data_IF_865681759173
#
_entry.id   IF_865681759173
#
_cell.length_a   1.000
_cell.length_b   1.000
_cell.length_c   1.000
_cell.angle_alpha   90.00
_cell.angle_beta   90.00
_cell.angle_gamma   90.00
#
_symmetry.space_group_name_H-M   'P 1'
#
loop_
_entity.id
_entity.type
_entity.pdbx_description
1 polymer ?
#
# COMPACT_ATOMS: atom_id res chain seq x y z
N UNK A 1 -33.99 46.39 19.30
CA UNK A 1 -33.30 45.82 21.09
C UNK A 1 -31.80 46.06 20.69
N UNK A 2 -31.30 46.65 21.10
CA UNK A 2 -29.81 47.03 20.78
C UNK A 2 -28.61 46.18 21.50
N UNK A 3 -27.88 45.51 20.52
CA UNK A 3 -27.06 44.63 20.67
C UNK A 3 -25.28 44.85 20.65
N UNK A 4 -25.05 46.11 21.67
CA UNK A 4 -23.87 46.99 21.43
C UNK A 4 -23.40 46.47 23.09
N UNK A 5 -22.57 45.49 22.93
CA UNK A 5 -21.86 45.00 24.27
C UNK A 5 -21.12 43.30 24.29
N UNK A 6 -20.12 43.24 23.97
CA UNK A 6 -18.89 42.50 23.96
C UNK A 6 -18.23 41.97 22.80
N UNK A 7 -17.38 42.78 22.12
CA UNK A 7 -16.09 42.57 21.58
C UNK A 7 -14.90 43.55 22.79
N UNK A 8 -14.18 42.49 23.77
CA UNK A 8 -12.72 42.90 24.16
C UNK A 8 -13.01 41.75 24.71
N UNK A 9 -12.50 40.28 24.80
CA UNK A 9 -11.45 39.29 25.46
C UNK A 9 -11.77 38.24 24.81
N UNK A 10 -10.34 38.05 23.87
CA UNK A 10 -10.09 36.76 23.41
C UNK A 10 -9.34 36.58 22.17
N UNK A 11 -8.00 37.81 22.38
CA UNK A 11 -6.85 37.65 21.80
C UNK A 11 -5.38 37.88 22.52
N UNK A 12 -5.26 36.99 23.00
CA UNK A 12 -3.40 36.81 23.42
C UNK A 12 -3.68 34.90 23.57
N UNK A 13 -3.57 33.91 22.62
CA UNK A 13 -3.05 32.93 22.74
C UNK A 13 -2.64 32.97 20.89
N UNK A 14 -1.18 33.31 20.69
CA UNK A 14 -0.92 33.21 19.59
C UNK A 14 -0.20 31.49 19.33
N UNK A 15 -1.48 31.23 18.17
CA UNK A 15 -1.35 30.22 16.91
C UNK A 15 -0.84 30.85 16.18
N UNK A 16 -0.28 31.56 15.93
CA UNK A 16 0.44 31.70 14.55
C UNK A 16 0.01 30.65 13.41
N UNK A 17 -0.78 30.92 12.65
CA UNK A 17 -0.75 30.20 11.06
C UNK A 17 0.34 30.83 10.75
N UNK A 18 1.32 30.36 10.28
CA UNK A 18 2.49 30.58 9.51
C UNK A 18 1.97 30.54 8.13
N UNK A 19 2.17 31.72 7.56
CA UNK A 19 2.07 32.20 6.32
C UNK A 19 2.80 31.09 5.47
N UNK A 20 2.21 30.12 4.14
CA UNK A 20 3.69 30.05 3.06
C UNK A 20 4.39 31.17 3.12
N UNK A 21 5.71 30.77 3.59
CA UNK A 21 6.78 31.53 3.12
C UNK A 21 6.87 31.46 1.37
N UNK A 22 6.58 32.29 0.98
CA UNK A 22 7.20 32.52 -0.39
C UNK A 22 8.66 32.27 -0.55
N UNK A 23 9.27 30.88 -0.85
CA UNK A 23 10.93 31.29 -1.12
C UNK A 23 11.52 30.03 -0.23
N UNK A 24 11.03 29.42 0.41
CA UNK A 24 11.32 28.51 1.48
C UNK A 24 11.85 26.85 0.27
N UNK A 25 13.09 26.74 0.41
CA UNK A 25 13.74 25.71 -0.63
C UNK A 25 13.02 24.30 -0.03
N UNK A 26 12.28 23.58 -0.94
CA UNK A 26 11.78 22.10 -0.77
C UNK A 26 12.88 21.38 -0.08
N UNK A 27 12.75 20.57 1.05
CA UNK A 27 13.33 19.84 2.24
C UNK A 27 13.38 18.08 0.99
N UNK A 28 14.49 17.92 1.15
CA UNK A 28 14.92 16.64 0.34
C UNK A 28 14.27 15.41 1.89
N UNK A 29 14.15 14.63 0.84
CA UNK A 29 13.21 13.47 1.96
C UNK A 29 13.61 11.67 1.21
N UNK A 30 14.29 11.36 2.22
CA UNK A 30 14.48 9.94 2.37
C UNK A 30 13.90 8.59 2.65
N UNK A 31 14.34 7.87 1.98
CA UNK A 31 13.85 6.44 2.85
C UNK A 31 14.78 6.21 3.92
N UNK A 32 14.83 6.11 5.08
CA UNK A 32 15.45 5.68 6.47
C UNK A 32 15.42 4.60 6.86
N UNK A 33 14.31 4.04 6.63
CA UNK A 33 13.71 2.72 7.03
C UNK A 33 13.06 2.26 6.40
N UNK A 34 12.97 0.79 6.20
CA UNK A 34 11.56 -0.30 5.62
C UNK A 34 11.18 -1.81 6.80
N UNK A 35 10.03 -1.41 6.89
CA UNK A 35 9.36 -2.71 7.40
C UNK A 35 8.63 -3.47 6.16
N UNK A 36 8.35 -4.29 6.32
CA UNK A 36 7.55 -5.70 5.33
C UNK A 36 7.00 -6.81 5.70
N UNK A 37 5.56 -6.82 5.32
CA UNK A 37 5.46 -7.59 5.37
C UNK A 37 4.44 -8.41 4.83
N UNK A 38 4.68 -9.54 3.88
CA UNK A 38 4.34 -9.79 3.26
C UNK A 38 4.62 -11.41 2.55
N UNK A 39 4.18 -11.99 1.89
CA UNK A 39 3.41 -13.69 1.25
C UNK A 39 5.06 -14.34 1.62
N UNK A 40 5.98 -13.87 0.39
CA UNK A 40 6.93 -14.70 0.54
C UNK A 40 8.28 -14.02 1.60
N UNK A 41 7.75 -13.05 2.30
CA UNK A 41 8.93 -12.76 3.52
C UNK A 41 8.53 -11.52 4.40
N UNK A 42 8.66 -11.72 5.69
CA UNK A 42 8.64 -11.36 6.71
C UNK A 42 9.78 -10.27 7.22
N UNK A 43 9.78 -8.67 7.16
CA UNK A 43 11.17 -8.30 7.31
C UNK A 43 11.45 -8.15 5.85
N UNK A 44 11.95 -6.95 5.71
CA UNK A 44 12.87 -6.33 4.54
C UNK A 44 13.52 -7.22 3.89
N UNK A 45 14.52 -7.94 4.40
CA UNK A 45 16.04 -8.28 3.80
C UNK A 45 15.63 -9.95 3.39
N UNK A 46 14.67 -10.81 4.07
CA UNK A 46 13.71 -12.13 3.70
C UNK A 46 13.08 -11.73 2.68
N UNK A 47 11.66 -10.50 2.48
CA UNK A 47 11.17 -9.99 1.40
C UNK A 47 12.10 -10.09 -0.06
N UNK A 48 13.49 -8.95 0.60
CA UNK A 48 13.96 -8.64 -0.62
C UNK A 48 14.72 -9.69 -1.20
N UNK A 49 14.98 -10.63 -0.46
CA UNK A 49 15.85 -11.71 -1.20
C UNK A 49 14.82 -12.84 -1.81
N UNK A 50 13.67 -12.98 -1.18
CA UNK A 50 12.66 -13.71 -2.28
C UNK A 50 12.02 -13.58 -3.27
N UNK A 51 11.93 -11.95 -3.51
CA UNK A 51 11.94 -11.29 -4.40
C UNK A 51 12.99 -10.94 -5.46
N UNK A 52 14.34 -11.09 -5.66
CA UNK A 52 15.67 -11.33 -6.44
C UNK A 52 15.68 -12.69 -6.80
N UNK A 53 15.06 -13.78 -5.62
CA UNK A 53 15.14 -15.16 -5.86
C UNK A 53 13.36 -15.78 -7.12
N UNK A 54 13.61 -14.73 -7.01
CA UNK A 54 11.59 -15.26 -8.41
C UNK A 54 10.59 -16.00 -7.02
N UNK A 55 11.33 -16.03 -5.74
CA UNK A 55 10.19 -16.82 -5.01
C UNK A 55 8.64 -16.53 -4.72
N UNK A 56 7.86 -17.48 -4.98
CA UNK A 56 6.49 -17.34 -4.98
C UNK A 56 6.09 -17.62 -3.42
N UNK A 57 5.20 -16.66 -3.14
CA UNK A 57 4.54 -16.51 -1.64
C UNK A 57 2.66 -17.12 -1.90
N UNK A 58 2.15 -17.31 -3.10
CA UNK A 58 1.32 -17.92 -3.87
C UNK A 58 0.86 -19.23 -3.46
N UNK A 59 -0.32 -19.44 -2.55
CA UNK A 59 -0.17 -20.88 -2.05
C UNK A 59 -1.73 -21.14 -2.39
N UNK A 60 -2.00 -22.47 -1.63
CA UNK A 60 -3.68 -22.92 -1.57
C UNK A 60 -3.89 -22.13 -0.18
N UNK A 61 -5.20 -21.53 -0.24
CA UNK A 61 -5.62 -20.77 1.16
C UNK A 61 -5.47 -21.94 2.26
N UNK A 62 -5.23 -21.10 3.45
CA UNK A 62 -5.11 -22.45 4.42
C UNK A 62 -6.03 -21.16 5.52
N UNK A 63 -6.28 -19.78 5.41
CA UNK A 63 -7.03 -19.49 6.92
C UNK A 63 -8.76 -19.88 7.09
N UNK A 64 -9.20 -20.15 5.65
CA UNK A 64 -10.05 -21.00 6.29
C UNK A 64 -10.19 -22.04 5.30
N UNK A 65 -11.30 -22.87 5.11
CA UNK A 65 -11.54 -23.77 4.12
C UNK A 65 -12.31 -23.38 2.97
N UNK A 66 -11.60 -23.26 1.84
CA UNK A 66 -12.13 -23.23 0.36
C UNK A 66 -12.52 -24.24 -0.49
N UNK A 67 -12.57 -25.07 -0.29
CA UNK A 67 -12.88 -26.66 -0.97
C UNK A 67 -13.91 -26.36 -1.91
N UNK A 68 -14.96 -25.55 -1.21
CA UNK A 68 -15.91 -25.01 -2.44
C UNK A 68 -16.54 -24.16 -2.93
N UNK A 69 -14.85 -23.14 -2.82
CA UNK A 69 -15.15 -21.71 -3.42
C UNK A 69 -13.70 -21.95 -4.94
N UNK A 70 -14.63 -21.58 -6.07
CA UNK A 70 -13.96 -21.47 -7.24
C UNK A 70 -12.69 -20.86 -7.23
N UNK A 71 -12.22 -19.95 -5.97
CA UNK A 71 -11.20 -19.80 -6.11
C UNK A 71 -10.62 -20.12 -4.99
N UNK A 72 -9.11 -21.14 -4.67
CA UNK A 72 -8.92 -21.66 -3.70
C UNK A 72 -7.02 -21.07 -3.41
N UNK A 73 -6.74 -20.21 -3.88
CA UNK A 73 -5.68 -19.76 -4.07
C UNK A 73 -5.20 -18.05 -3.82
N UNK A 74 -4.11 -18.18 -2.61
CA UNK A 74 -3.90 -16.70 -2.36
C UNK A 74 -2.52 -16.66 -2.11
N UNK A 75 -2.04 -15.06 -1.96
CA UNK A 75 -0.88 -14.67 -0.73
C UNK A 75 -1.03 -14.51 0.58
N UNK A 76 -1.10 -15.20 0.97
CA UNK A 76 -1.27 -15.34 2.43
C UNK A 76 -0.06 -15.03 3.75
N UNK A 77 -0.48 -14.40 4.21
CA UNK A 77 0.79 -14.33 5.35
C UNK A 77 0.03 -15.18 6.98
N UNK A 78 0.92 -15.93 6.77
CA UNK A 78 1.06 -17.07 7.77
C UNK A 78 2.15 -16.71 9.41
N UNK A 79 1.07 -17.56 10.21
CA UNK A 79 1.83 -17.39 11.45
C UNK A 79 2.81 -16.05 11.91
N UNK A 80 1.94 -14.67 11.54
CA UNK A 80 2.57 -13.53 11.62
C UNK A 80 2.25 -13.23 13.07
N UNK A 81 2.79 -12.81 14.53
CA UNK A 81 2.60 -12.37 15.34
C UNK A 81 3.11 -10.81 15.70
N UNK A 82 2.18 -9.59 15.75
CA UNK A 82 2.11 -8.28 15.84
C UNK A 82 2.53 -8.42 17.10
N UNK A 83 2.63 -9.15 18.38
CA UNK A 83 3.00 -8.38 19.97
C UNK A 83 4.08 -7.98 20.17
N UNK A 84 4.97 -8.41 19.51
CA UNK A 84 6.50 -8.00 19.61
C UNK A 84 6.71 -6.66 19.42
N UNK A 85 5.98 -6.08 18.41
CA UNK A 85 5.97 -4.34 18.28
C UNK A 85 4.85 -3.52 18.62
N UNK A 86 4.10 -4.21 19.96
CA UNK A 86 2.69 -3.63 20.34
C UNK A 86 3.47 -3.21 22.03
N UNK A 87 3.85 -1.93 22.61
CA UNK A 87 3.87 -1.43 23.76
C UNK A 87 2.91 -2.03 24.87
N UNK A 88 3.51 -2.65 26.05
CA UNK A 88 3.01 -3.32 27.00
C UNK A 88 1.67 -2.67 27.39
N UNK A 89 1.39 -1.41 27.42
CA UNK A 89 0.44 -0.48 27.60
C UNK A 89 -0.53 -0.55 26.58
N UNK A 90 -0.74 -0.80 25.65
CA UNK A 90 -1.16 -0.84 24.74
C UNK A 90 -1.58 -2.18 24.41
N UNK A 91 -1.10 -3.82 24.87
CA UNK A 91 -1.59 -5.01 24.70
C UNK A 91 -2.86 -5.45 23.88
N UNK A 92 -3.85 -5.09 25.13
CA UNK A 92 -5.33 -5.26 25.10
C UNK A 92 -5.69 -4.50 23.94
N UNK A 93 -5.50 -3.48 23.41
CA UNK A 93 -5.82 -2.89 21.97
C UNK A 93 -5.84 -4.06 20.58
N UNK A 94 -5.15 -5.21 21.00
CA UNK A 94 -4.64 -6.39 20.08
C UNK A 94 -6.50 -6.65 19.81
N UNK A 95 -6.82 -6.74 20.67
CA UNK A 95 -8.75 -7.56 20.77
C UNK A 95 -9.26 -6.51 19.40
N UNK A 96 -9.15 -5.24 19.35
CA UNK A 96 -9.79 -4.34 18.89
C UNK A 96 -9.08 -4.66 17.34
N UNK A 97 -8.00 -4.39 16.86
CA UNK A 97 -7.13 -4.72 15.67
C UNK A 97 -7.61 -5.88 14.59
N UNK A 98 -7.98 -5.73 13.66
CA UNK A 98 -8.43 -6.35 12.27
C UNK A 98 -6.64 -6.56 11.67
N UNK A 99 -6.94 -8.06 10.58
CA UNK A 99 -5.61 -8.16 10.42
C UNK A 99 -4.80 -7.33 9.80
N UNK A 100 -5.21 -6.59 9.04
CA UNK A 100 -4.76 -5.70 8.43
C UNK A 100 -4.15 -4.40 9.40
N UNK A 101 -4.16 -4.27 10.38
CA UNK A 101 -3.85 -3.15 11.12
C UNK A 101 -2.60 -3.94 12.09
N UNK A 102 -2.91 -5.15 12.25
CA UNK A 102 -1.75 -6.09 12.72
C UNK A 102 -0.80 -6.42 12.08
N UNK A 103 -1.03 -6.18 10.68
CA UNK A 103 0.42 -6.14 9.70
C UNK A 103 0.89 -5.21 9.58
N UNK A 104 0.20 -4.05 9.50
CA UNK A 104 0.54 -2.70 9.82
C UNK A 104 1.35 -2.02 11.03
N UNK A 105 1.05 -2.35 12.32
CA UNK A 105 1.94 -1.96 13.27
C UNK A 105 3.05 -2.86 13.42
N UNK A 106 3.21 -4.05 12.97
CA UNK A 106 4.47 -5.19 12.47
C UNK A 106 5.33 -4.41 11.53
N UNK A 107 4.75 -4.14 10.42
CA UNK A 107 5.75 -3.35 9.14
C UNK A 107 6.72 -2.19 9.99
N UNK A 108 5.43 -0.97 10.79
CA UNK A 108 5.83 0.09 11.18
C UNK A 108 6.97 -0.64 12.34
N UNK A 109 6.95 -1.11 13.07
CA UNK A 109 7.94 -2.07 14.29
C UNK A 109 9.09 -2.18 13.18
N UNK A 110 9.39 -2.99 12.64
CA UNK A 110 9.83 -3.40 11.69
C UNK A 110 11.01 -2.10 11.53
N UNK A 111 10.39 -1.16 10.16
CA UNK A 111 10.58 0.38 9.45
C UNK A 111 11.29 1.23 10.73
N UNK A 112 11.34 1.50 12.17
CA UNK A 112 11.25 1.87 13.06
C UNK A 112 12.96 1.23 13.61
N UNK A 113 12.83 -0.10 13.85
CA UNK A 113 14.21 -0.71 14.21
C UNK A 113 15.00 -0.87 13.23
N UNK A 114 14.69 -0.67 11.95
CA UNK A 114 15.35 -0.74 10.96
C UNK A 114 16.42 0.66 10.19
N UNK A 115 15.43 2.15 10.88
CA UNK A 115 16.28 3.12 10.39
C UNK A 115 16.86 4.08 11.51
N UNK A 116 17.00 2.49 12.96
CA UNK A 116 17.79 2.84 13.86
C UNK A 116 17.34 4.28 14.83
N UNK A 117 16.02 4.95 14.61
CA UNK A 117 15.45 6.47 15.21
C UNK A 117 15.50 5.89 16.32
N UNK A 118 15.86 6.94 17.66
CA UNK A 118 15.83 6.70 18.74
C UNK A 118 14.34 7.90 18.64
N UNK A 119 13.19 7.03 19.33
CA UNK A 119 11.81 7.73 19.68
C UNK A 119 12.02 8.97 20.55
N UNK A 120 13.11 8.76 21.83
CA UNK A 120 13.02 9.75 22.77
C UNK A 120 13.51 10.92 22.30
N UNK A 121 14.58 10.79 21.32
CA UNK A 121 15.15 12.23 20.54
C UNK A 121 14.09 12.51 20.00
N UNK A 122 12.64 12.10 19.00
CA UNK A 122 11.77 12.90 18.24
C UNK A 122 10.94 13.88 19.15
N UNK A 123 10.53 15.03 18.48
CA UNK A 123 9.44 15.75 18.76
C UNK A 123 8.27 15.28 18.22
N UNK A 124 7.59 14.52 18.75
CA UNK A 124 6.48 13.62 18.96
C UNK A 124 5.35 14.47 17.99
N UNK A 125 4.96 15.54 18.24
CA UNK A 125 4.40 16.67 17.13
C UNK A 125 5.19 16.76 15.65
N UNK A 126 5.94 16.62 15.59
CA UNK A 126 6.87 16.40 14.04
C UNK A 126 6.90 15.21 13.92
N UNK A 127 6.46 14.13 14.13
CA UNK A 127 6.65 12.66 13.70
C UNK A 127 5.36 12.02 13.64
N UNK A 128 4.68 12.19 12.24
CA UNK A 128 3.13 11.61 11.94
C UNK A 128 3.12 10.71 11.16
N UNK A 129 2.12 9.66 10.62
CA UNK A 129 1.68 8.69 10.47
C UNK A 129 0.80 8.88 8.90
N UNK A 130 1.22 8.27 7.64
CA UNK A 130 0.17 8.24 6.31
C UNK A 130 -0.03 6.68 5.92
N UNK A 131 -0.93 6.24 5.98
CA UNK A 131 -1.49 4.40 5.93
C UNK A 131 -2.36 4.83 4.77
N UNK A 132 -2.26 3.98 4.08
CA UNK A 132 -3.04 3.46 2.83
C UNK A 132 -3.86 1.99 3.12
N UNK A 133 -4.75 1.93 3.30
CA UNK A 133 -5.81 1.04 3.75
C UNK A 133 -7.38 1.16 2.74
N UNK A 134 -8.07 0.16 2.79
CA UNK A 134 -8.86 -0.41 1.74
C UNK A 134 -10.07 -0.68 2.88
N UNK A 135 -11.29 -1.55 1.64
CA UNK A 135 -11.82 -2.11 2.69
C UNK A 135 -11.69 -3.09 3.89
N UNK A 136 -12.26 -3.04 5.15
CA UNK A 136 -11.80 -3.40 5.90
C UNK A 136 -13.18 -4.80 5.86
N UNK A 137 -12.55 -5.84 5.62
CA UNK A 137 -14.03 -7.18 5.96
C UNK A 137 -13.96 -7.47 7.27
N UNK A 138 -15.54 -7.47 7.16
CA UNK A 138 -16.00 -7.97 8.75
C UNK A 138 -15.92 -9.50 8.74
N UNK A 139 -15.62 -9.97 10.01
CA UNK A 139 -15.37 -11.19 10.15
C UNK A 139 -16.69 -11.77 10.66
N UNK A 140 -16.79 -13.08 9.59
CA UNK A 140 -18.24 -13.98 9.25
C UNK A 140 -18.53 -14.42 10.82
N UNK A 141 -17.52 -15.01 11.50
CA UNK A 141 -17.68 -15.57 12.69
C UNK A 141 -18.24 -14.81 13.99
N UNK A 142 -17.70 -13.54 14.02
CA UNK A 142 -18.15 -12.35 14.93
C UNK A 142 -20.09 -12.13 14.37
N UNK A 143 -19.83 -12.07 12.77
CA UNK A 143 -21.27 -11.67 11.92
C UNK A 143 -22.08 -12.54 12.53
N UNK A 144 -21.97 -14.00 12.26
CA UNK A 144 -23.06 -15.07 12.28
C UNK A 144 -23.68 -15.32 12.85
N UNK A 145 -23.49 -15.27 14.23
CA UNK A 145 -23.93 -15.08 15.68
C UNK A 145 -25.31 -14.21 15.73
N UNK A 146 -24.86 -13.12 15.26
CA UNK A 146 -25.84 -11.61 15.42
C UNK A 146 -26.45 -12.16 14.66
N UNK A 147 -26.29 -12.15 13.09
CA UNK A 147 -27.55 -12.27 11.66
C UNK A 147 -28.23 -13.23 12.12
N UNK A 148 -28.08 -14.74 12.61
CA UNK A 148 -28.61 -15.66 13.10
C UNK A 148 -29.83 -15.80 14.11
N UNK A 149 -29.72 -14.73 15.18
CA UNK A 149 -30.43 -14.50 16.07
C UNK A 149 -32.08 -13.20 14.97
N UNK A 150 -31.80 -13.09 13.91
CA UNK A 150 -32.39 -11.92 13.16
C UNK A 150 -32.99 -13.05 11.97
N UNK A 151 -32.16 -14.11 11.46
CA UNK A 151 -33.47 -14.90 10.93
C UNK A 151 -34.34 -15.72 11.34
N UNK A 152 -34.98 -15.76 10.99
CA UNK A 152 -36.70 -16.54 10.87
C UNK A 152 -36.79 -18.00 10.95
N UNK A 153 -37.33 -18.81 11.02
CA UNK A 153 -37.54 -20.29 11.02
C UNK A 153 -38.09 -20.73 9.57
N UNK A 154 -38.47 -19.44 8.44
CA UNK A 154 -38.99 -19.53 7.26
C UNK A 154 -37.91 -18.92 6.66
N UNK A 155 -37.07 -18.83 6.62
CA UNK A 155 -35.95 -17.73 6.37
C UNK A 155 -35.94 -16.49 6.00
N UNK A 156 -36.73 -16.19 6.32
CA UNK A 156 -36.46 -14.14 6.37
C UNK A 156 -36.28 -13.21 7.57
N UNK A 157 -35.67 -12.74 6.84
CA UNK A 157 -34.83 -11.57 8.31
C UNK A 157 -35.69 -10.53 8.75
N UNK A 158 -35.60 -10.98 9.90
CA UNK A 158 -36.45 -9.55 10.94
C UNK A 158 -35.87 -8.69 11.58
N UNK A 159 -35.52 -7.53 11.12
CA UNK A 159 -34.26 -6.68 11.99
C UNK A 159 -34.38 -5.99 13.25
N UNK A 160 -35.77 -6.20 13.54
CA UNK A 160 -36.41 -6.27 15.20
C UNK A 160 -35.76 -6.43 16.06
N UNK A 161 -35.58 -7.98 15.25
CA UNK A 161 -35.03 -9.41 16.18
C UNK A 161 -33.54 -8.99 16.54
N UNK A 162 -32.73 -7.89 16.11
CA UNK A 162 -31.23 -7.79 16.25
C UNK A 162 -30.96 -7.36 18.24
N UNK A 163 -30.09 -8.24 18.59
CA UNK A 163 -29.68 -7.85 19.52
C UNK A 163 -29.77 -6.65 20.17
N UNK A 164 -30.20 -6.23 21.44
CA UNK A 164 -29.58 -4.85 22.38
C UNK A 164 -28.09 -4.89 22.56
N UNK A 165 -27.47 -4.14 21.69
CA UNK A 165 -25.84 -4.03 22.12
C UNK A 165 -25.41 -3.53 23.46
N UNK A 166 -26.01 -3.47 24.53
CA UNK A 166 -26.17 -2.81 25.97
C UNK A 166 -26.39 -4.08 26.73
N UNK A 167 -27.05 -5.13 26.29
CA UNK A 167 -27.48 -6.37 26.90
C UNK A 167 -26.07 -7.41 27.39
N UNK A 168 -25.94 -7.89 28.34
CA UNK A 168 -24.94 -8.59 28.87
C UNK A 168 -24.84 -9.86 28.17
N UNK A 169 -25.89 -10.46 27.43
CA UNK A 169 -25.86 -11.26 26.19
C UNK A 169 -25.76 -10.83 24.80
N UNK A 170 -25.22 -9.93 24.73
CA UNK A 170 -25.42 -9.15 23.33
C UNK A 170 -23.66 -9.57 22.68
N UNK A 171 -23.78 -10.19 21.27
CA UNK A 171 -22.73 -11.15 20.63
C UNK A 171 -21.30 -10.12 20.10
N UNK A 172 -21.66 -8.54 20.35
CA UNK A 172 -20.65 -7.81 19.99
C UNK A 172 -20.26 -7.24 20.99
N UNK A 173 -18.63 -7.10 21.29
CA UNK A 173 -17.97 -6.29 22.12
C UNK A 173 -18.41 -4.65 22.13
N UNK A 174 -18.50 -3.83 22.98
CA UNK A 174 -18.55 -2.47 22.96
C UNK A 174 -17.96 -1.95 21.74
N UNK A 175 -16.48 -2.15 21.55
CA UNK A 175 -15.67 -1.70 20.83
C UNK A 175 -15.02 -2.40 19.38
N UNK A 176 -16.38 -3.10 18.90
CA UNK A 176 -16.49 -4.28 18.17
C UNK A 176 -15.91 -3.10 16.49
N UNK A 177 -16.93 -2.41 16.72
CA UNK A 177 -16.99 -1.23 15.62
C UNK A 177 -15.76 -0.65 14.99
N UNK A 178 -14.75 -0.49 16.23
CA UNK A 178 -13.30 -0.11 16.30
C UNK A 178 -12.14 -0.93 15.00
N UNK A 179 -12.66 -2.22 15.08
CA UNK A 179 -11.76 -3.12 14.14
C UNK A 179 -11.57 -3.11 13.01
N UNK A 180 -13.00 -2.12 12.49
CA UNK A 180 -13.08 -2.09 11.35
C UNK A 180 -12.92 -0.42 10.33
N UNK A 181 -12.71 -0.13 11.07
CA UNK A 181 -12.44 1.40 10.82
C UNK A 181 -10.73 1.24 9.85
N UNK A 182 -10.96 1.83 8.87
CA UNK A 182 -9.96 2.08 7.95
C UNK A 182 -8.97 2.91 8.03
N UNK A 183 -9.10 3.87 9.11
CA UNK A 183 -8.21 4.80 9.69
C UNK A 183 -7.42 3.74 10.81
N UNK A 184 -8.18 2.76 11.56
CA UNK A 184 -7.57 2.14 12.54
C UNK A 184 -5.96 1.70 12.79
N UNK A 185 -5.59 1.25 11.63
CA UNK A 185 -4.10 0.99 11.46
C UNK A 185 -3.13 1.51 11.67
N UNK A 186 -3.41 3.04 11.01
CA UNK A 186 -2.82 4.04 11.41
C UNK A 186 -2.69 5.22 12.79
N UNK A 187 -4.09 4.87 13.29
CA UNK A 187 -4.17 5.24 14.71
C UNK A 187 -3.39 4.53 15.76
N UNK A 188 -3.45 2.77 15.61
CA UNK A 188 -2.17 1.80 16.18
C UNK A 188 -1.05 2.04 16.06
N UNK A 189 -0.80 2.31 14.87
CA UNK A 189 1.18 2.59 14.74
C UNK A 189 1.28 4.33 15.55
N UNK A 190 0.08 5.12 15.74
CA UNK A 190 0.69 6.53 16.36
C UNK A 190 0.88 6.31 17.63
N UNK A 191 -0.30 5.14 18.25
CA UNK A 191 -0.15 5.37 19.70
C UNK A 191 0.99 4.66 20.30
N UNK A 192 1.29 3.70 19.03
CA UNK A 192 2.83 2.44 19.47
C UNK A 192 3.94 3.39 19.63
N UNK A 193 3.92 4.03 18.77
CA UNK A 193 5.08 4.89 18.63
C UNK A 193 5.55 6.40 18.87
N UNK A 194 3.98 6.91 19.15
CA UNK A 194 3.91 8.39 20.11
C UNK A 194 4.11 9.47 18.70
N UNK A 195 3.46 8.95 18.02
CA UNK A 195 3.30 10.03 16.54
C UNK A 195 2.00 10.57 16.72
N UNK A 196 2.51 11.89 17.32
CA UNK A 196 1.58 13.15 17.43
C UNK A 196 1.52 14.51 16.28
N UNK A 197 2.09 14.03 15.17
CA UNK A 197 2.55 15.00 13.85
C UNK A 197 1.15 14.42 13.31
N UNK A 198 1.52 14.73 11.52
CA UNK A 198 0.32 14.81 10.73
C UNK A 198 -0.23 13.22 11.08
N UNK A 199 -1.39 13.07 10.79
CA UNK A 199 -2.42 11.83 10.66
C UNK A 199 -2.95 11.74 9.97
N UNK A 200 -3.00 10.62 8.95
CA UNK A 200 -4.08 10.21 7.70
C UNK A 200 -3.81 8.96 7.23
N UNK A 201 -5.19 8.61 6.42
CA UNK A 201 -5.70 7.38 6.20
C UNK A 201 -5.92 7.78 4.73
N UNK A 202 -5.48 7.03 3.58
CA UNK A 202 -5.69 7.25 2.02
C UNK A 202 -6.75 5.71 1.72
N UNK A 203 -8.02 6.00 1.12
CA UNK A 203 -8.64 4.96 0.65
C UNK A 203 -9.11 5.32 -0.75
N UNK A 204 -7.85 4.90 -1.56
CA UNK A 204 -8.23 4.83 -2.95
C UNK A 204 -7.97 3.86 -3.42
N UNK A 205 -8.43 2.47 -3.31
CA UNK A 205 -8.37 1.30 -3.83
C UNK A 205 -6.52 0.49 -3.72
N UNK A 206 -6.10 0.16 -5.11
CA UNK A 206 -4.53 -0.22 -5.02
C UNK A 206 -3.93 0.94 -5.48
N UNK A 207 -4.05 2.05 -5.49
CA UNK A 207 -3.37 3.24 -5.41
C UNK A 207 -2.76 3.65 -3.79
N UNK A 208 -3.56 3.33 -2.99
CA UNK A 208 -3.67 3.98 -1.79
C UNK A 208 -2.49 3.75 -1.21
N UNK A 209 -1.38 3.12 -0.63
CA UNK A 209 -0.22 2.69 -0.72
C UNK A 209 0.96 3.72 -0.96
N UNK A 210 1.05 3.82 -2.60
CA UNK A 210 1.49 4.70 -3.17
C UNK A 210 1.37 6.36 -3.14
N UNK A 211 0.16 6.89 -2.68
CA UNK A 211 -0.38 7.80 -2.24
C UNK A 211 0.08 8.45 -0.78
N UNK A 212 -0.22 7.48 0.02
CA UNK A 212 0.29 7.51 1.38
C UNK A 212 2.00 7.81 1.50
N UNK A 213 2.96 7.15 0.49
CA UNK A 213 3.99 7.17 0.96
C UNK A 213 4.17 9.34 -0.33
N UNK A 214 3.43 9.60 -1.06
CA UNK A 214 3.57 10.70 -1.61
C UNK A 214 2.98 11.46 -0.68
N UNK A 215 1.90 11.61 0.10
CA UNK A 215 1.67 12.46 0.91
C UNK A 215 2.57 12.63 1.82
N UNK A 216 3.09 11.58 2.72
CA UNK A 216 4.03 11.68 3.85
C UNK A 216 5.93 12.70 3.29
N UNK A 217 5.85 11.82 1.93
CA UNK A 217 7.08 13.06 0.84
C UNK A 217 6.82 14.42 1.18
N UNK A 218 5.40 14.84 0.77
CA UNK A 218 4.84 16.17 0.65
C UNK A 218 4.78 17.06 2.10
N UNK A 219 4.48 16.35 2.77
CA UNK A 219 4.15 16.75 4.40
C UNK A 219 5.89 17.08 4.86
N UNK A 220 6.58 16.70 4.39
CA UNK A 220 7.91 16.80 5.17
C UNK A 220 8.68 17.78 4.41
N UNK A 221 8.68 17.23 2.97
CA UNK A 221 9.11 18.47 2.37
C UNK A 221 8.77 20.05 2.13
N UNK A 222 7.34 19.73 2.58
CA UNK A 222 7.03 21.37 3.09
C UNK A 222 7.66 22.02 4.66
N UNK A 223 7.89 21.15 5.24
CA UNK A 223 8.50 21.61 6.64
C UNK A 223 7.19 21.25 7.44
N UNK A 224 6.24 20.27 7.18
CA UNK A 224 4.73 19.89 8.20
C UNK A 224 5.43 18.99 9.11
N UNK A 225 5.97 17.50 8.95
CA UNK A 225 6.67 17.25 9.43
C UNK A 225 8.61 17.23 9.56
N UNK A 226 9.09 16.13 10.45
CA UNK A 226 10.38 15.59 10.40
C UNK A 226 11.06 14.17 10.04
N UNK A 227 9.66 13.24 10.39
CA UNK A 227 9.84 12.21 10.03
C UNK A 227 8.54 11.85 9.87
N UNK A 228 8.20 11.21 9.48
CA UNK A 228 6.96 10.09 8.94
C UNK A 228 6.86 8.91 8.63
N UNK A 229 6.40 7.89 8.86
CA UNK A 229 5.66 6.62 8.79
C UNK A 229 4.19 6.59 7.59
N UNK A 230 5.01 6.14 6.63
CA UNK A 230 4.30 6.03 5.37
C UNK A 230 4.36 4.53 4.63
N UNK A 231 2.84 4.23 4.46
CA UNK A 231 2.78 3.26 3.97
C UNK A 231 1.43 2.44 3.85
N UNK A 232 1.30 1.18 3.74
CA UNK A 232 -0.05 1.00 3.30
C UNK A 232 -0.22 -0.95 3.94
N UNK A 233 -1.65 -0.98 4.48
CA UNK A 233 -1.57 -2.75 4.90
C UNK A 233 -3.43 -2.61 4.68
N UNK A 234 -3.64 -4.05 4.31
CA UNK A 234 -4.83 -4.66 3.79
C UNK A 234 -5.05 -6.18 3.89
N UNK A 235 -5.76 -6.98 3.81
CA UNK A 235 -5.81 -8.19 4.22
C UNK A 235 -7.61 -8.45 3.67
N UNK A 236 -7.52 -9.19 2.73
CA UNK A 236 -9.10 -9.17 2.19
C UNK A 236 -9.11 -11.11 1.48
N UNK A 237 -8.26 -12.24 2.79
CA UNK A 237 -8.98 -13.14 2.41
C UNK A 237 -9.43 -13.48 2.92
N UNK A 238 -10.44 -13.30 2.65
CA UNK A 238 -11.86 -14.48 3.49
C UNK A 238 -13.11 -14.47 2.48
N UNK A 239 -14.36 -15.52 2.67
CA UNK A 239 -14.90 -16.35 2.26
C UNK A 239 -15.83 -15.17 1.20
N UNK A 240 -16.00 -13.81 2.11
CA UNK A 240 -17.21 -12.62 1.42
C UNK A 240 -16.32 -11.92 0.68
N UNK A 241 -15.05 -11.85 0.56
CA UNK A 241 -14.36 -10.68 0.28
C UNK A 241 -14.18 -11.65 -1.39
N UNK A 242 -13.83 -13.06 -1.32
CA UNK A 242 -13.66 -13.89 -2.64
C UNK A 242 -14.65 -14.02 -3.31
N UNK A 243 -15.95 -14.03 -2.58
CA UNK A 243 -16.81 -14.69 -3.43
C UNK A 243 -17.62 -12.48 -4.22
N UNK A 244 -17.28 -11.68 -3.21
CA UNK A 244 -17.40 -10.68 -4.33
C UNK A 244 -16.11 -10.09 -5.45
N UNK A 245 -14.97 -10.64 -5.19
CA UNK A 245 -14.06 -10.33 -6.34
C UNK A 245 -14.35 -11.56 -7.25
N UNK A 246 -14.88 -12.52 -7.03
CA UNK A 246 -15.08 -13.55 -7.87
C UNK A 246 -16.38 -13.46 -8.29
N UNK A 247 -17.24 -12.54 -8.23
CA UNK A 247 -18.35 -11.78 -8.99
C UNK A 247 -18.40 -10.87 -9.58
N UNK A 248 -16.90 -9.90 -9.56
CA UNK A 248 -16.42 -8.84 -9.89
C UNK A 248 -15.49 -9.29 -11.09
N UNK A 249 -15.36 -10.92 -11.18
CA UNK A 249 -14.60 -11.18 -12.81
C UNK A 249 -12.85 -11.14 -12.51
N UNK A 250 -12.48 -10.74 -11.77
CA UNK A 250 -11.27 -10.12 -11.82
C UNK A 250 -9.66 -11.15 -11.02
N UNK A 251 -10.47 -11.75 -10.34
CA UNK A 251 -9.38 -12.93 -10.13
C UNK A 251 -9.16 -13.76 -11.02
N UNK A 252 -8.05 -14.29 -10.92
CA UNK A 252 -7.34 -15.69 -11.62
C UNK A 252 -8.28 -17.54 -11.44
N UNK A 253 -8.82 -17.59 -12.81
CA UNK A 253 -9.52 -18.84 -12.62
C UNK A 253 -8.74 -20.02 -13.21
N UNK A 254 -7.41 -19.57 -13.30
CA UNK A 254 -7.02 -21.16 -14.11
C UNK A 254 -6.43 -22.30 -13.07
N UNK A 255 -8.01 -22.90 -12.92
CA UNK A 255 -7.77 -24.55 -12.10
C UNK A 255 -6.78 -24.98 -12.58
N UNK A 256 -5.86 -25.36 -13.84
CA UNK A 256 -5.14 -26.27 -14.18
C UNK A 256 -3.74 -25.92 -13.76
N UNK A 257 -3.22 -24.51 -13.14
CA UNK A 257 -2.00 -24.45 -12.84
C UNK A 257 -1.31 -24.71 -11.89
N UNK A 258 -0.71 -24.80 -11.23
CA UNK A 258 -0.29 -24.53 -9.76
C UNK A 258 -0.10 -23.39 -9.27
N UNK A 259 -0.11 -23.21 -7.77
CA UNK A 259 -0.73 -22.20 -7.45
C UNK A 259 -0.17 -21.07 -8.07
N UNK A 260 1.13 -21.28 -8.01
CA UNK A 260 2.91 -19.99 -7.39
C UNK A 260 2.70 -19.85 -9.22
N UNK A 261 1.80 -20.48 -10.24
CA UNK A 261 1.94 -19.68 -11.85
C UNK A 261 0.62 -19.15 -12.32
N UNK A 262 -0.14 -18.54 -11.08
CA UNK A 262 -1.37 -18.06 -11.28
C UNK A 262 -1.35 -16.75 -11.88
N UNK A 263 -0.56 -15.86 -10.34
CA UNK A 263 0.29 -14.52 -11.35
C UNK A 263 1.11 -14.23 -12.31
N UNK A 264 0.98 -13.88 -13.18
CA UNK A 264 1.80 -13.75 -14.15
C UNK A 264 1.55 -12.74 -15.15
N UNK A 265 2.11 -11.22 -15.25
CA UNK A 265 2.29 -10.02 -15.42
C UNK A 265 2.85 -9.86 -16.48
N UNK A 266 1.54 -9.14 -17.60
CA UNK A 266 2.21 -9.10 -19.26
C UNK A 266 2.37 -10.59 -20.26
N UNK A 267 2.04 -11.43 -19.18
CA UNK A 267 1.98 -12.98 -20.05
C UNK A 267 0.91 -13.10 -21.00
N UNK A 268 0.51 -13.66 -21.98
CA UNK A 268 -0.78 -13.52 -23.16
C UNK A 268 -1.21 -14.47 -22.16
N UNK A 269 -1.59 -15.46 -21.46
CA UNK A 269 -2.23 -16.56 -20.52
C UNK A 269 -2.38 -16.16 -19.05
N UNK A 270 -2.58 -14.66 -18.77
CA UNK A 270 -2.98 -13.96 -17.53
C UNK A 270 -4.30 -14.30 -17.98
N UNK A 271 -4.94 -14.02 -16.57
CA UNK A 271 -6.73 -13.93 -17.17
C UNK A 271 -7.06 -13.46 -15.22
N UNK A 272 -6.54 -12.59 -14.53
CA UNK A 272 -7.04 -11.90 -13.63
C UNK A 272 -5.39 -11.71 -12.69
N UNK A 273 -5.87 -11.59 -11.66
CA UNK A 273 -4.58 -10.96 -10.25
C UNK A 273 -4.76 -12.08 -9.24
N UNK A 274 -4.09 -12.69 -8.18
CA UNK A 274 -3.99 -13.63 -7.26
C UNK A 274 -4.39 -12.42 -6.16
N UNK A 275 -5.26 -12.64 -5.21
CA UNK A 275 -5.73 -11.65 -4.20
C UNK A 275 -4.44 -12.06 -3.17
N UNK A 276 -3.85 -11.01 -2.48
CA UNK A 276 -2.96 -11.40 -1.45
C UNK A 276 -3.37 -10.20 -0.21
N UNK A 277 -2.53 -10.56 1.14
CA UNK A 277 -2.47 -9.36 2.28
C UNK A 277 -0.99 -9.42 2.07
N UNK A 278 -1.12 -8.25 2.97
CA UNK A 278 0.49 -7.67 4.02
C UNK A 278 0.30 -6.21 4.26
N UNK A 279 1.70 -5.85 4.47
CA UNK A 279 1.81 -4.18 4.80
C UNK A 279 3.25 -4.08 4.63
N UNK A 280 3.20 -2.88 4.20
CA UNK A 280 4.89 -2.29 4.01
C UNK A 280 4.86 -0.89 4.87
N UNK A 281 5.54 0.07 5.55
CA UNK A 281 6.11 0.81 6.05
C UNK A 281 7.23 1.48 5.93
N UNK A 282 7.63 2.46 5.71
CA UNK A 282 8.59 3.10 4.80
C UNK A 282 9.03 4.49 6.00
N UNK A 283 9.77 4.49 6.71
CA UNK A 283 10.15 5.69 7.29
C UNK A 283 11.00 6.85 6.40
N UNK A 284 9.83 8.09 5.98
CA UNK A 284 10.57 9.10 5.62
C UNK A 284 11.24 10.38 6.22
N UNK A 285 12.34 10.85 6.24
CA UNK A 285 12.86 11.55 6.86
C UNK A 285 13.70 12.56 6.25
N UNK A 286 13.86 13.95 6.68
CA UNK A 286 14.24 15.01 5.99
C UNK A 286 15.79 14.48 5.88
N UNK A 287 16.37 14.78 4.74
CA UNK A 287 17.75 14.37 4.47
C UNK A 287 19.04 14.74 4.97
N UNK A 288 18.95 15.99 6.13
CA UNK A 288 20.07 16.51 6.75
C UNK A 288 20.12 16.27 7.91
N UNK A 289 18.48 15.83 8.55
CA UNK A 289 18.59 15.33 9.81
C UNK A 289 18.78 13.98 9.73
N UNK A 290 18.19 12.91 8.81
CA UNK A 290 18.98 11.32 8.57
C UNK A 290 20.39 11.14 8.12
N UNK A 291 20.68 12.22 7.64
CA UNK A 291 22.44 12.61 7.67
C UNK A 291 23.19 12.96 8.81
N UNK A 292 22.44 13.92 9.63
CA UNK A 292 23.62 13.92 10.93
C UNK A 292 23.37 12.88 12.02
N UNK A 293 22.71 12.02 11.88
CA UNK A 293 22.46 10.73 12.71
C UNK A 293 22.94 9.81 12.09
N UNK A 294 23.40 9.83 11.06
CA UNK A 294 24.06 8.69 10.11
C UNK A 294 23.01 7.06 9.85
N UNK A 295 21.86 7.96 9.23
CA UNK A 295 20.76 6.78 9.19
C UNK A 295 21.58 5.61 8.07
N UNK A 296 20.61 4.92 8.04
CA UNK A 296 20.67 3.80 6.46
C UNK A 296 19.81 5.18 5.76
N UNK A 297 19.99 4.94 4.24
CA UNK A 297 19.21 5.76 3.56
C UNK A 297 19.58 4.55 2.27
N UNK A 298 18.28 4.49 1.88
CA UNK A 298 17.98 3.85 0.68
C UNK A 298 17.96 4.27 -0.53
N UNK A 299 16.95 4.94 -0.31
CA UNK A 299 16.68 6.39 -1.75
C UNK A 299 15.66 7.51 -1.13
N UNK A 300 16.32 8.28 -2.33
CA UNK A 300 15.41 9.65 -1.88
C UNK A 300 14.64 9.78 -2.37
N UNK A 301 12.92 10.08 -2.35
CA UNK A 301 12.07 10.23 -3.10
C UNK A 301 11.87 11.38 -3.65
N UNK A 302 11.55 11.56 -5.30
CA UNK A 302 11.54 12.99 -5.73
C UNK A 302 11.02 13.39 -6.03
N UNK A 303 9.49 12.47 -5.60
CA UNK A 303 8.52 13.52 -6.49
C UNK A 303 7.08 12.30 -6.88
N UNK A 304 6.10 12.74 -6.57
CA UNK A 304 4.85 11.89 -7.04
C UNK A 304 3.62 12.46 -7.93
N UNK A 305 2.94 11.50 -8.77
CA UNK A 305 1.79 12.20 -9.00
C UNK A 305 0.87 11.09 -8.91
N UNK A 306 -0.59 12.06 -8.87
CA UNK A 306 -1.68 11.75 -8.48
C UNK A 306 -2.90 12.15 -9.76
N UNK A 307 -3.38 11.21 -10.45
CA UNK A 307 -3.92 11.65 -11.71
C UNK A 307 -5.49 10.41 -11.16
N UNK A 308 -6.84 11.05 -12.47
CA UNK A 308 -7.92 9.85 -11.98
C UNK A 308 -8.38 10.08 -13.78
N UNK A 309 -9.01 8.74 -14.32
CA UNK A 309 -8.92 8.12 -15.07
C UNK A 309 -10.32 8.98 -15.96
N UNK A 310 -11.13 9.25 -15.46
CA UNK A 310 -12.64 10.00 -15.74
C UNK A 310 -13.33 8.96 -16.54
N UNK A 311 -13.02 7.48 -16.50
CA UNK A 311 -13.83 6.54 -17.83
C UNK A 311 -14.62 5.57 -17.79
N UNK A 312 -14.27 4.81 -16.33
CA UNK A 312 -15.00 3.59 -15.89
C UNK A 312 -14.72 3.74 -14.78
N UNK A 313 -15.73 2.85 -14.01
CA UNK A 313 -15.75 2.46 -12.52
C UNK A 313 -14.86 1.73 -12.08
N UNK A 314 -15.13 0.26 -13.50
CA UNK A 314 -14.17 -1.09 -13.41
C UNK A 314 -13.32 -1.40 -14.12
N UNK A 315 -13.20 -0.03 -15.80
CA UNK A 315 -12.44 -0.68 -16.41
C UNK A 315 -11.74 0.62 -16.82
N UNK A 316 -10.38 0.69 -16.91
CA UNK A 316 -9.31 1.41 -17.13
C UNK A 316 -9.51 2.33 -18.52
N UNK A 317 -8.88 3.37 -18.60
CA UNK A 317 -8.87 4.17 -20.04
C UNK A 317 -7.70 3.27 -20.77
N UNK A 318 -8.33 2.70 -21.64
CA UNK A 318 -7.72 1.62 -22.76
C UNK A 318 -6.14 2.28 -23.34
N UNK A 319 -6.39 3.90 -23.41
CA UNK A 319 -5.36 4.39 -24.51
C UNK A 319 -4.24 4.89 -22.81
N UNK A 320 -4.38 4.22 -21.75
CA UNK A 320 -3.82 5.08 -20.43
C UNK A 320 -3.25 6.16 -20.25
N UNK A 321 -4.59 7.15 -20.86
CA UNK A 321 -3.79 8.28 -20.63
C UNK A 321 -4.15 8.71 -19.24
N UNK A 322 -4.87 8.87 -18.74
CA UNK A 322 -4.48 8.88 -17.00
C UNK A 322 -3.54 8.49 -16.01
N UNK A 323 -2.64 7.28 -16.65
CA UNK A 323 -1.57 6.68 -16.37
C UNK A 323 -0.57 7.77 -16.56
N UNK A 324 -0.71 7.79 -17.63
CA UNK A 324 0.74 8.67 -18.38
C UNK A 324 1.03 9.75 -18.14
N UNK A 325 -0.06 10.61 -17.45
CA UNK A 325 -0.38 11.69 -16.57
C UNK A 325 -0.06 11.65 -15.32
N UNK A 326 -0.54 10.93 -14.56
CA UNK A 326 0.38 10.76 -13.20
C UNK A 326 1.92 10.00 -13.14
N UNK A 327 2.28 9.46 -14.52
CA UNK A 327 3.65 9.51 -14.29
C UNK A 327 4.46 10.07 -15.03
N UNK A 328 3.72 11.41 -15.95
CA UNK A 328 4.47 12.71 -15.77
C UNK A 328 4.52 13.72 -14.83
N UNK A 329 3.26 14.23 -13.81
CA UNK A 329 3.03 14.61 -13.25
C UNK A 329 3.95 14.39 -11.68
N UNK A 330 4.41 12.86 -11.31
CA UNK A 330 5.78 12.75 -10.75
C UNK A 330 7.30 13.20 -11.44
N UNK A 331 7.30 13.24 -12.68
CA UNK A 331 8.73 13.72 -13.22
C UNK A 331 8.24 15.29 -13.09
N UNK A 332 7.67 15.66 -13.32
CA UNK A 332 8.01 17.18 -13.75
C UNK A 332 7.72 17.40 -11.69
N UNK A 333 7.15 16.36 -10.98
CA UNK A 333 7.93 17.50 -9.73
C UNK A 333 9.06 17.17 -9.10
N UNK A 334 9.29 15.38 -9.23
CA UNK A 334 10.66 15.25 -9.42
C UNK A 334 12.11 16.11 -10.19
N UNK A 335 11.25 16.79 -11.09
CA UNK A 335 12.62 17.47 -12.16
C UNK A 335 13.21 16.68 -13.00
N UNK A 336 12.74 15.44 -13.06
CA UNK A 336 13.69 14.16 -13.48
C UNK A 336 12.90 14.25 -15.42
N UNK A 337 14.21 14.32 -16.11
CA UNK A 337 13.93 14.06 -17.72
C UNK A 337 13.55 12.26 -17.48
N UNK A 338 12.36 11.79 -18.68
CA UNK A 338 12.03 10.36 -18.57
C UNK A 338 12.94 9.56 -18.79
N UNK A 339 14.44 10.13 -19.35
CA UNK A 339 15.19 9.63 -20.59
C UNK A 339 16.11 8.56 -19.42
N UNK A 340 16.06 9.55 -18.26
CA UNK A 340 16.61 9.21 -16.64
C UNK A 340 16.37 7.80 -16.28
N UNK A 341 15.12 7.71 -16.35
CA UNK A 341 14.53 6.47 -15.30
C UNK A 341 14.95 5.28 -16.52
N UNK A 342 15.55 4.50 -15.61
CA UNK A 342 16.17 3.08 -15.51
C UNK A 342 15.36 1.82 -15.61
N UNK A 343 14.10 1.95 -14.22
CA UNK A 343 13.38 1.00 -14.14
C UNK A 343 12.43 1.61 -13.24
N UNK A 344 11.42 0.73 -13.81
CA UNK A 344 10.00 1.10 -13.16
C UNK A 344 9.14 -0.56 -12.43
N UNK A 345 9.00 -0.57 -11.56
CA UNK A 345 8.27 -1.06 -10.39
C UNK A 345 6.73 -1.24 -10.98
N UNK A 346 6.04 -2.10 -11.34
CA UNK A 346 5.21 -2.32 -12.66
C UNK A 346 3.87 -2.36 -11.33
N UNK A 347 2.79 -1.53 -11.78
CA UNK A 347 1.63 -2.11 -11.31
C UNK A 347 1.54 -3.46 -11.55
N UNK A 348 1.49 -3.82 -12.93
CA UNK A 348 1.02 -5.40 -13.17
C UNK A 348 0.78 -6.39 -12.78
N UNK A 349 -0.93 -6.34 -12.77
CA UNK A 349 -2.00 -7.46 -11.64
C UNK A 349 -2.10 -8.46 -12.50
N UNK A 350 -1.61 -8.94 -13.59
CA UNK A 350 -1.87 -9.80 -14.52
C UNK A 350 -3.70 -9.90 -14.82
N UNK A 351 -4.09 -8.80 -14.90
CA UNK A 351 -5.59 -8.27 -15.49
C UNK A 351 -5.03 -8.07 -16.55
N UNK A 352 -5.77 -8.81 -18.26
CA UNK A 352 -5.52 -8.25 -19.85
C UNK A 352 -5.86 -6.75 -19.32
N UNK A 353 -6.86 -6.35 -19.17
CA UNK A 353 -6.73 -4.46 -19.41
C UNK A 353 -5.85 -3.99 -18.81
N UNK A 354 -5.61 -4.55 -17.15
CA UNK A 354 -4.58 -2.98 -16.94
C UNK A 354 -3.09 -3.55 -17.22
N UNK A 355 -2.38 -4.88 -17.47
CA UNK A 355 -1.41 -4.70 -17.73
C UNK A 355 -1.00 -4.13 -19.49
N UNK A 356 -2.13 -4.49 -20.30
CA UNK A 356 -1.89 -3.66 -21.17
C UNK A 356 -2.47 -2.63 -21.42
N UNK A 357 -3.06 -1.82 -20.73
CA UNK A 357 -3.09 0.02 -20.33
C UNK A 357 -1.97 0.51 -19.68
N UNK A 358 -1.62 -0.43 -18.94
CA UNK A 358 -0.36 0.55 -18.51
C UNK A 358 0.95 0.45 -19.31
N UNK A 359 1.43 -0.63 -20.01
CA UNK A 359 1.90 -0.82 -21.29
C UNK A 359 1.82 0.87 -22.00
N UNK A 360 0.58 0.93 -22.50
CA UNK A 360 0.10 2.24 -23.27
C UNK A 360 0.76 3.38 -22.56
N UNK A 361 0.55 3.41 -21.40
CA UNK A 361 0.59 4.74 -20.35
C UNK A 361 2.29 5.16 -20.22
N UNK A 362 3.17 3.99 -20.34
CA UNK A 362 4.76 3.86 -20.32
C UNK A 362 4.87 4.09 -21.68
N UNK A 363 4.77 3.73 -22.78
CA UNK A 363 4.96 4.25 -23.91
C UNK A 363 4.37 5.82 -24.49
N UNK A 364 3.34 6.12 -23.87
CA UNK A 364 2.84 7.71 -24.12
C UNK A 364 3.96 8.56 -23.53
N UNK A 365 4.47 8.45 -22.11
CA UNK A 365 5.30 9.03 -21.63
C UNK A 365 6.79 9.22 -21.94
N UNK A 366 7.57 7.75 -22.04
CA UNK A 366 8.47 7.66 -22.89
C UNK A 366 9.00 7.80 -24.71
N UNK A 367 7.73 7.69 -25.03
CA UNK A 367 8.07 7.30 -26.57
C UNK A 367 8.34 6.32 -27.32
N UNK A 368 9.70 6.45 -28.07
CA UNK A 368 10.68 5.17 -28.54
C UNK A 368 11.58 4.91 -27.58
N UNK A 369 12.06 5.09 -26.62
CA UNK A 369 12.92 5.25 -25.20
C UNK A 369 11.66 4.34 -24.35
N UNK A 370 10.35 3.83 -24.34
CA UNK A 370 9.86 2.54 -23.65
C UNK A 370 10.22 1.36 -23.84
N UNK A 371 11.57 1.13 -25.14
CA UNK A 371 12.17 -0.11 -25.36
C UNK A 371 13.51 -0.11 -24.21
N UNK A 372 13.70 1.41 -23.63
CA UNK A 372 15.33 0.99 -22.77
C UNK A 372 15.02 0.53 -21.59
N UNK A 373 13.68 1.16 -20.97
CA UNK A 373 13.33 1.17 -19.56
C UNK A 373 13.11 -0.14 -19.41
N UNK A 374 13.60 -0.82 -18.09
CA UNK A 374 13.32 -2.11 -17.47
C UNK A 374 12.29 -2.25 -16.74
N UNK A 375 10.84 -3.00 -16.64
CA UNK A 375 10.15 -3.18 -16.29
C UNK A 375 9.71 -3.97 -15.26
N UNK A 376 9.40 -4.50 -14.44
CA UNK A 376 9.07 -6.02 -13.66
C UNK A 376 7.97 -5.60 -12.45
N UNK A 377 6.94 -6.36 -12.37
CA UNK A 377 6.22 -6.50 -11.33
C UNK A 377 6.15 -7.91 -10.21
N UNK A 378 6.39 -7.28 -9.00
CA UNK A 378 6.55 -8.36 -7.79
C UNK A 378 5.64 -9.06 -7.82
N UNK A 379 4.16 -8.44 -7.99
CA UNK A 379 2.74 -9.27 -7.76
C UNK A 379 2.80 -10.22 -8.81
N UNK A 380 3.62 -10.94 -9.63
CA UNK A 380 4.09 -12.07 -10.10
C UNK A 380 4.06 -13.28 -8.81
N UNK A 381 5.09 -12.64 -7.64
CA UNK A 381 5.21 -13.48 -6.53
C UNK A 381 4.56 -13.41 -5.24
N UNK A 382 3.76 -12.14 -4.97
CA UNK A 382 2.97 -11.88 -3.93
C UNK A 382 2.01 -11.90 -3.92
N UNK A 383 1.18 -11.57 -5.31
CA UNK A 383 -0.14 -11.43 -5.63
C UNK A 383 -0.24 -10.04 -5.24
N UNK A 384 -1.80 -9.60 -5.31
CA UNK A 384 -1.95 -8.33 -5.38
C UNK A 384 -2.66 -8.07 -4.05
N UNK A 385 -2.35 -7.06 -3.03
CA UNK A 385 -2.32 -6.83 -1.87
C UNK A 385 -3.15 -5.61 -1.68
N UNK A 386 -3.83 -5.12 -2.78
CA UNK A 386 -4.78 -4.18 -3.08
C UNK A 386 -4.11 -2.86 -2.40
N UNK A 387 -5.05 -2.32 -1.52
CA UNK A 387 -4.37 -1.09 -0.79
C UNK A 387 -3.03 -0.81 0.09
N UNK A 388 -2.05 -2.52 0.17
CA UNK A 388 -0.92 -2.37 0.51
C UNK A 388 0.49 -2.38 -0.95
N UNK A 389 -0.49 -2.85 -1.70
CA UNK A 389 0.34 -2.91 -2.52
C UNK A 389 1.34 -1.83 -2.95
N UNK A 390 0.90 -0.93 -3.31
CA UNK A 390 2.16 0.89 -3.83
C UNK A 390 3.06 0.83 -2.64
N UNK A 391 2.59 0.55 -1.26
CA UNK A 391 3.82 0.21 -0.30
C UNK A 391 4.76 -0.55 -0.65
N UNK A 392 4.06 -2.08 -0.76
CA UNK A 392 5.10 -3.11 -0.90
C UNK A 392 5.81 -2.27 -2.26
N UNK A 393 5.66 -1.92 -3.06
CA UNK A 393 6.22 -1.71 -4.28
C UNK A 393 7.29 -0.55 -4.16
N UNK A 394 6.59 0.33 -3.22
CA UNK A 394 7.72 1.46 -3.15
C UNK A 394 8.80 0.89 -2.08
N UNK A 395 8.81 0.26 -1.27
CA UNK A 395 9.71 -0.36 -0.62
C UNK A 395 10.34 -1.27 -1.54
N UNK A 396 10.22 -2.27 -2.71
CA UNK A 396 10.71 -2.41 -3.64
C UNK A 396 11.78 -1.90 -4.49
N UNK A 397 10.88 -0.57 -4.68
CA UNK A 397 12.00 0.15 -5.26
C UNK A 397 12.86 0.42 -5.15
N UNK A 398 13.00 1.39 -3.49
CA UNK A 398 13.96 1.36 -2.52
C UNK A 398 15.07 0.52 -2.35
N UNK A 399 14.68 -0.69 -2.02
CA UNK A 399 15.39 -1.50 -2.33
C UNK A 399 16.22 -2.12 -3.74
N UNK A 400 15.60 -1.92 -4.63
CA UNK A 400 16.24 -2.12 -6.18
C UNK A 400 17.47 -1.34 -6.51
N UNK A 401 16.97 -0.01 -6.03
CA UNK A 401 17.53 1.28 -5.93
C UNK A 401 19.17 1.27 -4.68
N UNK A 402 18.89 0.75 -3.98
CA UNK A 402 20.12 0.48 -2.71
C UNK A 402 20.67 -0.52 -3.70
N UNK A 403 19.98 -1.70 -3.87
CA UNK A 403 21.15 -2.74 -4.42
C UNK A 403 21.82 -2.57 -5.45
N UNK A 404 20.67 -2.21 -6.57
CA UNK A 404 21.09 -1.75 -7.90
C UNK A 404 20.63 -3.46 -8.70
N UNK A 405 19.92 -3.98 -8.09
CA UNK A 405 19.76 -5.92 -8.57
C UNK A 405 17.45 -5.15 -8.58
N UNK A 406 17.40 -5.64 -10.27
CA UNK A 406 15.74 -5.78 -10.25
C UNK A 406 15.29 -6.80 -10.65
N UNK A 407 13.68 -6.78 -9.26
CA UNK A 407 13.61 -8.65 -9.51
C UNK A 407 12.77 -8.96 -10.61
N UNK A 408 12.56 -10.11 -10.90
CA UNK A 408 11.86 -10.51 -11.73
C UNK A 408 10.49 -9.91 -12.00
N UNK A 409 9.83 -9.92 -13.21
CA UNK A 409 8.26 -11.32 -13.36
C UNK A 409 8.65 -12.14 -13.65
N UNK A 410 8.52 -13.09 -12.47
CA UNK A 410 8.14 -14.36 -12.92
C UNK A 410 6.61 -15.04 -13.53
N UNK A 411 7.09 -16.23 -13.83
CA UNK A 411 6.02 -16.98 -14.88
C UNK A 411 5.88 -15.86 -16.56
N UNK A 412 6.12 -14.91 -16.45
CA UNK A 412 6.30 -14.47 -17.72
C UNK A 412 7.08 -15.49 -19.04
N UNK A 413 6.36 -16.79 -19.55
CA UNK A 413 6.78 -17.50 -21.02
C UNK A 413 5.71 -17.15 -21.76
N UNK A 414 5.20 -16.66 -21.78
CA UNK A 414 4.15 -16.56 -23.26
C UNK A 414 4.23 -15.15 -23.26
N UNK A 415 5.03 -13.97 -23.79
CA UNK A 415 5.10 -12.53 -24.28
C UNK A 415 3.42 -12.63 -24.66
N UNK A 416 3.17 -11.48 -24.54
CA UNK A 416 1.78 -10.94 -24.54
C UNK A 416 1.96 -9.56 -25.83
N UNK A 417 1.75 -9.68 -26.97
CA UNK A 417 1.77 -8.58 -28.16
C UNK A 417 1.43 -7.18 -27.37
N UNK A 418 0.59 -7.02 -27.02
CA UNK A 418 -0.24 -5.76 -26.42
C UNK A 418 0.46 -5.55 -25.39
N UNK A 419 1.73 -6.24 -24.76
CA UNK A 419 2.55 -6.23 -23.79
C UNK A 419 4.57 -5.71 -24.21
N UNK A 420 5.11 -5.09 -25.03
CA UNK A 420 6.28 -5.25 -25.91
C UNK A 420 6.61 -4.43 -25.42
N UNK A 421 6.71 -4.50 -23.88
CA UNK A 421 8.47 -4.04 -23.50
C UNK A 421 9.26 -4.85 -22.74
N UNK A 422 10.48 -4.64 -22.20
CA UNK A 422 11.33 -5.32 -21.02
C UNK A 422 10.69 -5.49 -19.92
N UNK A 423 9.94 -6.66 -19.27
CA UNK A 423 9.63 -6.85 -17.91
C UNK A 423 10.77 -7.48 -17.01
N UNK A 424 11.57 -7.86 -17.83
CA UNK A 424 12.65 -8.58 -16.73
C UNK A 424 11.84 -9.88 -16.59
N UNK A 425 12.11 -10.77 -17.59
CA UNK A 425 10.91 -12.42 -17.65
C UNK A 425 12.09 -13.24 -16.48
N UNK A 426 11.22 -14.02 -15.33
CA UNK A 426 11.91 -15.04 -15.06
C UNK A 426 13.06 -14.64 -14.21
N UNK A 427 14.22 -13.97 -14.39
CA UNK A 427 15.54 -13.83 -13.66
C UNK A 427 15.72 -12.41 -13.53
N UNK A 428 16.15 -12.54 -12.19
CA UNK A 428 16.53 -10.42 -11.53
C UNK A 428 17.59 -10.29 -12.58
N UNK A 429 17.82 -9.16 -12.01
CA UNK A 429 18.53 -8.16 -13.12
C UNK A 429 19.40 -7.29 -12.48
N UNK A 430 20.57 -6.98 -12.99
CA UNK A 430 21.49 -6.27 -12.17
C UNK A 430 21.56 -5.21 -12.99
N UNK A 431 21.59 -3.83 -12.78
CA UNK A 431 21.72 -2.77 -13.93
C UNK A 431 22.33 -1.17 -13.51
N UNK A 432 22.64 -0.57 -13.35
CA UNK A 432 23.24 1.25 -13.03
C UNK A 432 22.02 1.99 -13.38
N UNK A 433 20.97 2.18 -12.31
CA UNK A 433 19.95 2.86 -12.44
C UNK A 433 20.33 4.55 -11.27
N UNK A 434 19.84 5.15 -12.18
CA UNK A 434 19.70 6.32 -11.09
C UNK A 434 18.47 6.77 -10.38
N UNK A 435 17.45 6.82 -11.44
CA UNK A 435 15.72 6.88 -10.87
C UNK A 435 15.36 5.67 -11.37
N UNK A 436 14.42 5.70 -10.67
CA UNK A 436 13.41 4.40 -10.61
C UNK A 436 12.19 4.91 -10.62
N UNK A 437 11.31 4.59 -10.95
CA UNK A 437 9.41 4.68 -10.73
C UNK A 437 8.75 3.19 -10.69
N UNK A 438 7.36 3.82 -9.45
CA UNK A 438 6.81 2.55 -9.36
C UNK A 438 5.55 3.50 -9.74
N UNK A 439 4.40 2.69 -10.16
CA UNK A 439 3.18 2.87 -10.77
C UNK A 439 2.46 2.09 -10.24
N UNK A 440 1.00 2.82 -10.52
CA UNK A 440 -0.26 1.93 -9.31
C UNK A 440 -1.28 2.73 -10.14
N UNK A 441 -2.08 1.79 -10.57
CA UNK A 441 -3.69 2.23 -10.45
C UNK A 441 -4.92 0.78 -10.35
N UNK A 442 -5.60 1.95 -9.89
CA UNK A 442 -6.96 1.48 -9.00
C UNK A 442 -8.41 1.55 -9.84
N UNK A 443 -9.12 0.62 -9.44
CA UNK A 443 -10.51 0.37 -9.77
C UNK A 443 -11.23 2.10 -9.20
N UNK A 444 -12.27 2.30 -9.90
CA UNK A 444 -12.64 3.81 -10.02
C UNK A 444 -12.07 4.53 -10.97
N UNK A 445 -11.00 4.51 -11.25
CA UNK A 445 -9.91 5.12 -12.43
C UNK A 445 -8.56 5.92 -11.58
N UNK A 446 -8.49 5.32 -10.05
CA UNK A 446 -7.14 6.20 -9.57
C UNK A 446 -6.03 5.56 -9.95
N UNK A 447 -5.16 6.88 -9.98
CA UNK A 447 -3.96 6.32 -10.93
C UNK A 447 -2.49 7.35 -10.05
N UNK A 448 -1.65 6.39 -9.85
CA UNK A 448 -0.30 7.00 -8.67
C UNK A 448 0.96 6.57 -9.31
N UNK A 449 1.65 7.62 -9.20
CA UNK A 449 3.44 7.42 -10.02
C UNK A 449 4.57 7.43 -8.57
N UNK A 450 5.20 6.96 -8.58
CA UNK A 450 6.58 7.69 -7.40
C UNK A 450 8.25 7.62 -7.94
N UNK A 451 8.42 8.64 -8.06
CA UNK A 451 10.03 8.62 -8.19
C UNK A 451 11.10 8.76 -7.53
N UNK A 452 12.15 8.28 -7.05
CA UNK A 452 13.03 7.57 -6.04
C UNK A 452 14.10 7.99 -6.97
N UNK A 453 15.29 7.91 -6.07
CA UNK A 453 16.47 8.28 -6.93
C UNK A 453 17.27 7.55 -5.76
N UNK A 454 18.79 6.61 -6.52
CA UNK A 454 19.57 6.02 -6.02
C UNK A 454 20.51 7.34 -5.04
N UNK A 455 20.82 7.09 -3.85
CA UNK A 455 21.93 7.75 -3.19
C UNK A 455 23.03 7.65 -2.91
#
# INVERSE_FOLDING_TARGET
>A
LDCSCQRDVLLSSGMGIRGSRTGDVMRRVVVSGLGVVAPNGVGKDAFWQACVDGHSGIGPIRSFDASNHPIRVAGEVLDFDPEPFIPDRFRKSVKVMGRAAKFGIGAAGLAVADSGLDLAQLDPTRFGVVMGAGLVPMDLGELAPLLARACMEDGEFDETKLPDPNRPDAPLFPLWLLKYLPNMAAAHISMAFNCQGPNNTVVTACVAGTQAVGEGFRLISRGDADVMLCGGADSRIDPLMLLAYTALGTLSKSAGRPPEERSRPFDRLRDGFVISEGAAVLVLEDYERAKSRNAPIYAEVKGWGSTFDAYSVTKPDPEGRGGARAIQAALDEAKVDYRDVGYINAHGTSTRLNDAMETAAVKRVFGESAKDVQLSSIKSMIGHSIGASGAIEAAALAMSLKTQVYPPTINLTNPDPACDLDYIPNTAREAKVKFGLSTSFGFGGQNGALVMAAV
#
